data_IF_632984125495
#
_entry.id   IF_632984125495
#
_cell.length_a   1.000
_cell.length_b   1.000
_cell.length_c   1.000
_cell.angle_alpha   90.00
_cell.angle_beta   90.00
_cell.angle_gamma   90.00
#
_symmetry.space_group_name_H-M   'P 1'
#
loop_
_entity.id
_entity.type
_entity.pdbx_description
1 polymer ?
#
# COMPACT_ATOMS: atom_id res chain seq x y z
N UNK A 1 38.49 -7.37 -18.93
CA UNK A 1 38.11 -7.32 -17.51
C UNK A 1 36.77 -8.30 -17.33
N UNK A 2 36.96 -9.47 -16.71
CA UNK A 2 35.95 -10.51 -16.72
C UNK A 2 35.01 -10.03 -15.58
N UNK A 3 33.91 -9.72 -15.77
CA UNK A 3 32.96 -9.23 -14.92
C UNK A 3 32.91 -10.39 -13.68
N UNK A 4 33.62 -10.31 -12.80
CA UNK A 4 33.31 -11.44 -11.49
C UNK A 4 31.59 -12.09 -11.54
N UNK A 5 31.79 -12.97 -11.61
CA UNK A 5 30.45 -13.80 -11.43
C UNK A 5 30.36 -14.68 -10.61
N UNK A 6 29.15 -14.43 -10.08
CA UNK A 6 28.92 -15.51 -8.93
C UNK A 6 27.54 -16.10 -9.18
N UNK A 7 27.13 -17.02 -8.78
CA UNK A 7 26.33 -18.30 -9.11
C UNK A 7 25.17 -18.01 -7.60
N UNK A 8 23.69 -17.59 -7.53
CA UNK A 8 22.98 -17.57 -6.79
C UNK A 8 22.14 -18.80 -7.41
N UNK A 9 21.62 -19.04 -6.30
CA UNK A 9 20.63 -20.58 -6.60
C UNK A 9 19.10 -20.19 -6.68
N UNK A 10 18.45 -20.29 -7.44
CA UNK A 10 16.94 -19.74 -7.59
C UNK A 10 15.65 -20.90 -8.01
N UNK A 11 14.52 -20.45 -7.48
CA UNK A 11 13.33 -21.47 -8.61
C UNK A 11 13.71 -21.24 -10.53
N UNK A 12 13.71 -22.57 -10.65
CA UNK A 12 14.15 -22.69 -12.12
C UNK A 12 13.13 -21.99 -13.17
N UNK A 13 11.93 -22.22 -12.43
CA UNK A 13 10.98 -21.49 -13.67
C UNK A 13 10.62 -20.22 -13.54
N UNK A 14 10.74 -19.40 -12.52
CA UNK A 14 10.98 -17.70 -12.11
C UNK A 14 12.21 -17.33 -12.78
N UNK A 15 13.39 -18.05 -12.76
CA UNK A 15 15.02 -17.53 -13.95
C UNK A 15 14.19 -17.93 -15.27
N UNK A 16 13.39 -18.78 -15.33
CA UNK A 16 13.17 -19.30 -17.24
C UNK A 16 12.35 -17.86 -17.51
N UNK A 17 11.55 -17.69 -16.83
CA UNK A 17 10.04 -16.13 -17.30
C UNK A 17 11.06 -15.41 -16.45
N UNK A 18 11.79 -14.91 -16.04
CA UNK A 18 12.62 -13.64 -16.02
C UNK A 18 13.58 -13.40 -16.82
N UNK A 19 14.23 -14.12 -17.54
CA UNK A 19 15.11 -14.53 -18.88
C UNK A 19 14.37 -14.23 -20.26
N UNK A 20 13.29 -14.86 -20.00
CA UNK A 20 12.55 -14.60 -21.14
C UNK A 20 12.20 -12.90 -21.23
N UNK A 21 11.50 -12.41 -20.31
CA UNK A 21 10.91 -10.96 -20.06
C UNK A 21 12.18 -9.95 -20.15
N UNK A 22 13.54 -10.39 -19.98
CA UNK A 22 14.38 -9.46 -19.76
C UNK A 22 14.80 -9.60 -21.76
N UNK A 23 15.10 -10.58 -22.55
CA UNK A 23 15.15 -10.51 -23.76
C UNK A 23 14.01 -10.12 -24.45
N UNK A 24 12.83 -10.25 -24.32
CA UNK A 24 11.66 -9.68 -24.80
C UNK A 24 11.51 -7.73 -24.61
N UNK A 25 12.37 -7.37 -23.89
CA UNK A 25 12.20 -6.19 -23.26
C UNK A 25 13.93 -5.61 -24.00
N UNK A 26 14.44 -6.49 -24.68
CA UNK A 26 15.92 -6.15 -25.51
C UNK A 26 16.82 -6.09 -24.23
N UNK A 27 17.21 -6.14 -22.94
CA UNK A 27 17.83 -6.53 -21.91
C UNK A 27 18.88 -7.76 -21.87
N UNK A 28 19.96 -7.63 -21.31
CA UNK A 28 21.07 -8.65 -21.10
C UNK A 28 20.04 -9.10 -19.64
N UNK A 29 20.16 -10.54 -19.92
CA UNK A 29 19.81 -11.15 -18.69
C UNK A 29 20.59 -10.40 -17.45
N UNK A 30 21.82 -10.57 -17.87
CA UNK A 30 22.93 -10.69 -16.43
C UNK A 30 22.55 -9.04 -15.97
N UNK A 31 22.31 -7.81 -17.14
CA UNK A 31 21.89 -6.84 -16.46
C UNK A 31 20.44 -6.39 -15.39
N UNK A 32 19.85 -7.42 -16.32
CA UNK A 32 18.40 -7.29 -15.43
C UNK A 32 18.39 -8.03 -14.10
N UNK A 33 19.39 -9.19 -14.07
CA UNK A 33 19.63 -9.80 -13.07
C UNK A 33 20.38 -8.72 -11.90
N UNK A 34 21.52 -7.86 -12.39
CA UNK A 34 22.14 -7.55 -11.27
C UNK A 34 21.26 -6.17 -10.79
N UNK A 35 20.73 -5.56 -11.92
CA UNK A 35 19.41 -4.30 -11.28
C UNK A 35 18.57 -5.12 -10.33
N UNK A 36 17.71 -5.89 -10.32
CA UNK A 36 17.08 -6.43 -9.19
C UNK A 36 17.68 -7.06 -8.20
N UNK A 37 18.85 -7.48 -8.51
CA UNK A 37 20.00 -8.24 -7.22
C UNK A 37 19.77 -6.52 -6.26
N UNK A 38 20.18 -5.82 -6.98
CA UNK A 38 20.64 -4.04 -6.47
C UNK A 38 19.41 -3.50 -6.08
N UNK A 39 18.46 -4.03 -6.22
CA UNK A 39 17.15 -3.12 -6.02
C UNK A 39 16.85 -4.14 -4.49
N UNK A 40 16.90 -5.57 -4.66
CA UNK A 40 16.28 -6.38 -3.46
C UNK A 40 17.58 -5.85 -1.87
N UNK A 41 19.06 -5.39 -2.54
CA UNK A 41 19.58 -5.09 -1.81
C UNK A 41 19.61 -3.97 -0.76
N UNK A 42 19.25 -2.91 -1.46
CA UNK A 42 18.72 -1.86 -0.57
C UNK A 42 17.72 -1.91 0.62
N UNK A 43 16.63 -2.71 0.21
CA UNK A 43 15.32 -2.94 0.62
C UNK A 43 16.31 -4.02 1.94
N UNK A 44 16.91 -5.24 1.90
CA UNK A 44 17.94 -6.38 2.72
C UNK A 44 18.59 -5.15 3.84
N UNK A 45 18.91 -4.22 3.15
CA UNK A 45 19.70 -3.12 4.41
C UNK A 45 19.32 -2.78 5.49
N UNK A 46 17.84 -2.22 5.10
CA UNK A 46 17.09 -2.17 5.97
C UNK A 46 16.57 -3.21 7.00
N UNK A 47 16.53 -4.50 6.92
CA UNK A 47 16.13 -5.35 7.60
C UNK A 47 14.31 -5.68 6.88
N UNK A 48 14.51 -5.18 5.60
CA UNK A 48 13.06 -5.35 4.98
C UNK A 48 12.62 -6.19 4.14
N UNK A 49 11.48 -6.97 3.70
CA UNK A 49 11.78 -7.99 2.93
C UNK A 49 11.08 -7.78 1.47
N UNK A 50 12.04 -7.98 0.46
CA UNK A 50 12.32 -7.55 -0.86
C UNK A 50 10.83 -7.84 -1.59
N UNK A 51 9.72 -8.57 -0.87
CA UNK A 51 8.44 -8.88 -1.59
C UNK A 51 7.92 -7.16 -1.67
N UNK A 52 8.14 -6.23 -0.97
CA UNK A 52 7.72 -5.10 -0.23
C UNK A 52 7.73 -4.36 -1.89
N UNK A 53 9.03 -4.46 -2.33
CA UNK A 53 9.14 -4.04 -4.03
C UNK A 53 7.30 -4.11 -4.70
N UNK A 54 7.24 -5.17 -4.59
CA UNK A 54 5.93 -6.19 -5.40
C UNK A 54 4.82 -5.21 -4.97
N UNK A 55 4.66 -4.60 -4.23
CA UNK A 55 3.55 -3.84 -3.27
C UNK A 55 3.47 -2.52 -3.23
N UNK A 56 5.10 -1.52 -3.78
CA UNK A 56 4.99 -0.67 -4.09
C UNK A 56 4.74 -0.40 -5.62
N UNK A 57 5.24 -1.39 -6.57
CA UNK A 57 4.97 -1.40 -7.75
C UNK A 57 3.31 -1.83 -7.61
N UNK A 58 2.57 -2.23 -7.48
CA UNK A 58 1.18 -2.74 -7.94
C UNK A 58 0.58 -1.42 -7.21
N UNK A 59 0.91 -0.87 -5.98
CA UNK A 59 0.19 0.22 -5.59
C UNK A 59 0.29 1.58 -6.55
N UNK A 60 1.37 1.28 -6.86
CA UNK A 60 2.34 2.84 -8.04
C UNK A 60 1.10 2.75 -9.15
N UNK A 61 1.33 1.54 -9.51
CA UNK A 61 -0.04 1.12 -10.46
C UNK A 61 -1.34 1.38 -10.71
N UNK A 62 -1.68 1.35 -9.34
CA UNK A 62 -2.92 1.94 -8.73
C UNK A 62 -3.13 3.12 -8.87
N UNK A 63 -2.11 3.89 -8.63
CA UNK A 63 -2.18 5.21 -7.98
C UNK A 63 -2.08 6.16 -9.17
N UNK A 64 -1.41 5.35 -10.68
CA UNK A 64 -1.29 6.33 -11.63
C UNK A 64 -2.43 5.59 -12.75
N UNK A 65 -3.43 5.69 -12.16
CA UNK A 65 -4.91 5.16 -12.78
C UNK A 65 -6.10 5.95 -12.46
N UNK A 66 -5.59 6.50 -11.34
CA UNK A 66 -6.52 7.22 -10.78
C UNK A 66 -6.36 9.02 -10.45
N UNK A 67 -5.28 9.54 -11.45
CA UNK A 67 -5.06 10.76 -11.46
C UNK A 67 -4.54 11.61 -10.27
N UNK A 68 -3.83 10.41 -9.50
CA UNK A 68 -3.68 10.77 -7.61
C UNK A 68 -2.12 11.78 -7.56
N UNK A 69 -2.75 12.94 -7.04
CA UNK A 69 -1.27 13.63 -6.83
C UNK A 69 -1.13 13.65 -5.31
N UNK A 70 0.28 13.60 -4.88
CA UNK A 70 0.82 13.14 -3.62
C UNK A 70 1.25 14.53 -2.83
N UNK A 71 0.49 15.11 -2.16
CA UNK A 71 1.21 16.53 -1.32
C UNK A 71 1.50 16.24 -0.22
N UNK A 72 2.30 17.27 0.19
CA UNK A 72 2.56 17.14 1.81
C UNK A 72 1.61 17.68 2.79
N UNK A 73 1.17 16.57 3.54
CA UNK A 73 0.22 16.39 4.31
C UNK A 73 -0.17 17.96 5.21
N UNK A 74 0.90 18.98 5.74
CA UNK A 74 0.63 19.84 6.81
C UNK A 74 -0.14 21.05 5.55
N UNK A 75 0.58 20.69 4.00
CA UNK A 75 -0.57 21.53 2.66
C UNK A 75 -2.06 21.35 2.85
N UNK A 76 -2.71 19.70 2.57
CA UNK A 76 -3.46 19.42 3.12
C UNK A 76 -4.40 19.66 4.10
N UNK A 77 -3.27 19.91 5.23
CA UNK A 77 -4.31 20.34 6.30
C UNK A 77 -4.76 21.99 6.55
N UNK A 78 -3.89 22.59 5.75
CA UNK A 78 -4.32 23.92 5.70
C UNK A 78 -5.37 24.21 4.27
N UNK A 79 -5.24 23.46 3.44
CA UNK A 79 -6.44 23.63 2.36
C UNK A 79 -7.43 23.05 2.81
N UNK A 80 -7.63 22.02 3.83
CA UNK A 80 -8.55 21.78 4.73
C UNK A 80 -9.05 22.93 5.66
N UNK A 81 -8.10 23.41 6.60
CA UNK A 81 -8.52 24.07 7.46
C UNK A 81 -9.97 24.64 8.15
N UNK A 82 -10.21 25.65 6.54
CA UNK A 82 -11.59 26.82 6.60
C UNK A 82 -12.53 25.98 6.16
N UNK A 83 -12.44 24.71 6.18
CA UNK A 83 -13.79 23.78 4.89
C UNK A 83 -14.55 22.66 5.97
N UNK A 84 -16.11 23.50 5.83
CA UNK A 84 -17.19 22.90 6.65
C UNK A 84 -16.97 21.07 6.61
N UNK A 85 -17.36 21.00 8.40
CA UNK A 85 -17.11 19.80 8.21
C UNK A 85 -18.31 18.93 7.67
N UNK A 86 -17.68 17.90 7.07
CA UNK A 86 -18.29 16.43 6.38
C UNK A 86 -18.85 17.12 4.88
N UNK A 87 -18.76 17.96 4.50
CA UNK A 87 -18.48 18.53 3.06
C UNK A 87 -17.89 17.94 2.24
N UNK A 88 -16.53 17.12 2.16
CA UNK A 88 -15.75 16.33 1.61
C UNK A 88 -15.76 14.61 2.04
N UNK A 89 -16.94 14.29 2.96
CA UNK A 89 -16.57 12.85 3.14
C UNK A 89 -17.23 12.02 1.98
N UNK A 90 -18.51 12.71 1.50
CA UNK A 90 -18.59 10.96 0.19
C UNK A 90 -17.59 11.50 -0.54
N UNK A 91 -16.81 12.73 -1.13
CA UNK A 91 -15.88 12.44 -2.59
C UNK A 91 -14.57 11.72 -1.62
N UNK A 92 -14.04 11.80 -0.66
CA UNK A 92 -13.27 10.80 -0.15
C UNK A 92 -13.53 9.63 -0.46
N UNK A 93 -14.89 9.13 0.01
CA UNK A 93 -15.40 7.67 -0.05
C UNK A 93 -15.05 7.55 -1.23
N UNK A 94 -15.63 8.02 -2.60
CA UNK A 94 -15.62 7.61 -4.08
C UNK A 94 -14.36 7.37 -4.47
N UNK A 95 -13.39 8.50 -4.20
CA UNK A 95 -11.77 8.26 -4.11
C UNK A 95 -11.19 7.25 -3.66
N UNK A 96 -11.61 6.88 -2.61
CA UNK A 96 -11.12 5.38 -1.65
C UNK A 96 -11.92 3.99 -3.00
N UNK A 97 -13.04 4.08 -2.98
CA UNK A 97 -14.06 2.83 -3.70
C UNK A 97 -13.42 3.22 -5.05
N UNK A 98 -13.37 4.19 -5.55
CA UNK A 98 -12.24 3.26 -6.74
C UNK A 98 -11.15 3.27 -7.04
N UNK A 99 -9.93 4.13 -5.94
CA UNK A 99 -8.93 3.56 -5.94
C UNK A 99 -8.52 1.66 -5.43
N UNK A 100 -9.62 1.71 -4.28
CA UNK A 100 -9.93 0.19 -3.99
C UNK A 100 -10.33 -0.75 -5.10
N UNK A 101 -10.96 -0.68 -5.89
CA UNK A 101 -11.80 -1.15 -7.23
C UNK A 101 -10.14 -1.56 -8.19
N UNK A 102 -9.30 -0.25 -7.94
CA UNK A 102 -8.30 -1.01 -9.25
C UNK A 102 -7.28 -1.63 -8.56
N UNK A 103 -7.16 -1.50 -6.82
CA UNK A 103 -6.11 -1.89 -5.82
C UNK A 103 -6.14 -3.60 -5.76
N UNK A 104 -7.82 -3.39 -6.09
CA UNK A 104 -8.05 -5.42 -6.18
C UNK A 104 -7.91 -6.35 -7.04
N UNK A 105 -7.24 -5.15 -7.79
CA UNK A 105 -6.94 -6.16 -9.25
C UNK A 105 -5.17 -6.73 -9.25
N UNK A 106 -4.82 -6.42 -8.24
CA UNK A 106 -3.47 -6.40 -8.18
C UNK A 106 -3.14 -6.72 -6.67
N UNK A 107 -3.75 -6.75 -5.91
CA UNK A 107 -3.68 -6.81 -4.25
C UNK A 107 -5.03 -7.78 -3.23
N UNK A 108 -4.63 -8.38 -2.92
CA UNK A 108 -5.77 -8.77 -1.97
C UNK A 108 -5.81 -8.18 -0.89
N UNK A 109 -7.10 -8.42 -0.37
CA UNK A 109 -7.27 -7.39 1.50
C UNK A 109 -6.82 -8.22 2.39
N UNK A 110 -6.16 -9.76 1.97
CA UNK A 110 -4.80 -10.72 2.65
C UNK A 110 -3.85 -10.43 2.48
N UNK A 111 -3.55 -9.33 1.58
CA UNK A 111 -2.32 -8.91 1.38
C UNK A 111 -2.31 -7.51 2.84
N UNK A 112 -3.36 -7.02 2.53
CA UNK A 112 -3.24 -6.26 3.58
C UNK A 112 -2.95 -6.10 4.94
N UNK A 113 -4.20 -7.43 4.77
CA UNK A 113 -3.72 -7.92 6.54
C UNK A 113 -2.25 -8.45 6.53
N UNK A 114 -1.78 -9.09 5.94
CA UNK A 114 -0.44 -9.64 6.44
C UNK A 114 0.50 -8.92 6.19
N UNK A 115 0.62 -7.72 5.48
CA UNK A 115 1.58 -6.71 5.14
C UNK A 115 1.23 -5.19 5.14
N UNK A 116 0.36 -5.09 6.86
CA UNK A 116 -0.69 -3.32 7.02
C UNK A 116 0.45 -2.45 6.38
N UNK A 117 1.98 -2.51 6.26
CA UNK A 117 2.78 -1.74 5.79
C UNK A 117 2.12 -0.95 4.29
N UNK A 118 1.54 -1.99 3.53
CA UNK A 118 0.99 -1.36 2.67
C UNK A 118 0.12 -0.06 2.39
N UNK A 119 -0.48 0.22 3.86
CA UNK A 119 -1.27 1.56 3.86
C UNK A 119 -0.66 2.76 3.55
N UNK A 120 0.64 2.45 4.49
CA UNK A 120 1.73 3.64 4.17
C UNK A 120 2.27 4.18 2.66
N UNK A 121 1.57 3.21 2.00
CA UNK A 121 1.88 3.76 0.24
C UNK A 121 0.59 4.75 -0.28
N UNK A 122 -0.33 4.25 0.72
CA UNK A 122 -1.60 4.59 0.58
C UNK A 122 -2.06 6.20 1.20
N UNK A 123 -1.21 5.97 2.56
CA UNK A 123 -1.86 6.95 3.52
C UNK A 123 -0.84 7.70 4.31
N UNK A 124 -0.65 8.97 4.51
CA UNK A 124 0.64 9.59 5.51
C UNK A 124 0.48 9.15 6.87
N UNK A 125 0.98 7.84 6.89
CA UNK A 125 0.28 7.28 8.60
C UNK A 125 1.81 6.71 8.85
N UNK A 126 2.52 6.87 10.01
CA UNK A 126 4.07 6.52 10.34
C UNK A 126 3.83 5.02 10.48
N UNK A 127 2.77 4.58 10.79
CA UNK A 127 2.85 3.09 11.63
C UNK A 127 1.83 2.43 11.06
N UNK A 128 1.62 1.66 10.51
CA UNK A 128 0.22 0.85 10.17
C UNK A 128 0.70 -0.65 10.72
N UNK A 129 -0.39 -1.20 11.87
CA UNK A 129 -0.04 -3.00 12.47
C UNK A 129 -1.45 -3.28 11.76
N UNK A 130 -1.57 -4.29 11.90
CA UNK A 130 -2.85 -5.41 11.86
C UNK A 130 -2.73 -6.41 12.90
N UNK A 131 -3.87 -6.80 13.56
CA UNK A 131 -3.92 -7.63 14.24
C UNK A 131 -5.34 -8.85 13.66
N UNK A 132 -5.39 -10.03 13.88
CA UNK A 132 -6.51 -10.59 13.80
C UNK A 132 -6.79 -11.75 14.46
N UNK A 133 -7.99 -10.70 14.57
CA UNK A 133 -8.78 -11.22 15.44
C UNK A 133 -10.65 -12.26 15.98
N UNK A 134 -10.11 -13.46 15.60
CA UNK A 134 -11.21 -14.27 15.08
C UNK A 134 -11.43 -14.49 13.82
N UNK A 135 -12.66 -13.50 13.06
CA UNK A 135 -12.68 -13.58 11.95
C UNK A 135 -12.68 -12.09 11.56
N UNK A 136 -11.67 -11.40 12.42
CA UNK A 136 -12.02 -10.36 12.18
C UNK A 136 -10.52 -9.51 12.36
N UNK A 137 -10.13 -8.23 11.56
CA UNK A 137 -8.93 -7.68 11.16
C UNK A 137 -9.12 -6.66 12.09
N UNK A 138 -8.13 -5.51 12.90
CA UNK A 138 -7.95 -4.64 13.20
C UNK A 138 -6.96 -4.17 13.01
N UNK A 139 -7.24 -3.29 11.73
CA UNK A 139 -5.75 -2.05 11.80
C UNK A 139 -6.04 -1.12 12.71
N UNK A 140 -4.32 -1.11 13.35
CA UNK A 140 -4.26 0.25 14.23
C UNK A 140 -2.80 1.15 13.04
N UNK A 141 -3.57 2.25 12.64
CA UNK A 141 -2.86 3.18 12.10
C UNK A 141 -2.81 4.34 12.89
N UNK A 142 -1.23 4.55 13.33
CA UNK A 142 -0.31 5.94 13.52
C UNK A 142 -0.58 6.94 13.04
N UNK A 143 -0.51 8.20 12.38
CA UNK A 143 -0.62 9.25 11.58
C UNK A 143 -0.16 10.33 12.79
N UNK A 144 0.72 11.15 11.88
CA UNK A 144 1.41 12.88 12.66
C UNK A 144 0.30 13.54 13.34
N UNK A 145 0.84 13.99 14.38
CA UNK A 145 -0.09 14.44 15.14
C UNK A 145 -0.70 15.82 14.88
N UNK A 146 -0.39 16.23 13.29
CA UNK A 146 -0.84 17.61 13.00
C UNK A 146 -2.38 17.44 12.06
N UNK A 147 -2.99 16.30 12.03
CA UNK A 147 -3.82 15.43 10.77
C UNK A 147 -5.01 15.83 11.63
N UNK A 148 -5.47 16.25 13.25
CA UNK A 148 -6.46 15.51 13.78
C UNK A 148 -7.78 15.72 12.46
N UNK A 149 -7.86 17.13 12.14
CA UNK A 149 -8.94 17.39 11.27
C UNK A 149 -9.05 16.79 10.37
N UNK A 150 -8.10 16.05 9.81
CA UNK A 150 -8.77 15.20 8.18
C UNK A 150 -8.61 13.75 8.80
N UNK A 151 -9.08 13.58 9.76
CA UNK A 151 -8.98 11.88 10.23
C UNK A 151 -10.57 11.57 9.55
N UNK A 152 -11.50 12.62 9.62
CA UNK A 152 -12.79 11.72 9.14
C UNK A 152 -12.70 11.52 7.93
N UNK A 153 -12.28 12.80 6.91
CA UNK A 153 -11.99 12.73 5.32
C UNK A 153 -10.96 11.51 5.00
N UNK A 154 -10.19 10.82 5.81
CA UNK A 154 -8.92 9.48 5.81
C UNK A 154 -10.05 8.00 6.28
N UNK A 155 -10.93 8.65 7.49
CA UNK A 155 -11.99 7.37 7.29
C UNK A 155 -12.68 7.05 6.31
N UNK A 156 -13.25 8.40 6.18
CA UNK A 156 -14.26 8.34 4.75
C UNK A 156 -13.67 7.49 3.69
N UNK A 157 -12.33 7.49 3.28
CA UNK A 157 -11.60 6.90 2.47
C UNK A 157 -11.07 6.12 2.27
N UNK A 158 -10.72 5.34 3.53
CA UNK A 158 -10.47 3.93 4.26
C UNK A 158 -11.57 2.91 3.39
N UNK A 159 -12.61 3.92 4.57
CA UNK A 159 -14.00 2.58 4.02
C UNK A 159 -14.64 2.69 2.13
N UNK A 160 -14.02 3.34 1.81
CA UNK A 160 -14.21 3.52 0.26
C UNK A 160 -13.26 2.31 -0.06
N UNK A 161 -12.14 2.17 0.20
CA UNK A 161 -11.49 1.29 0.13
C UNK A 161 -11.49 0.04 0.03
N UNK A 162 -12.05 -0.56 1.42
CA UNK A 162 -12.22 -1.17 2.49
C UNK A 162 -14.01 -2.42 1.50
N UNK A 163 -14.80 -0.81 1.11
CA UNK A 163 -16.01 -1.72 0.43
C UNK A 163 -15.44 -2.14 -0.97
N UNK A 164 -14.49 -1.69 -1.56
CA UNK A 164 -14.40 -2.33 -2.91
C UNK A 164 -13.84 -3.74 -2.80
N UNK A 165 -13.05 -3.67 -1.65
CA UNK A 165 -12.81 -5.36 -1.56
C UNK A 165 -13.51 -6.21 -0.91
N UNK A 166 -15.47 -5.73 -1.10
CA UNK A 166 -16.34 -6.15 -0.37
C UNK A 166 -16.46 -6.50 0.96
N UNK A 167 -15.58 -5.66 1.31
CA UNK A 167 -16.36 -5.97 3.34
C UNK A 167 -16.50 -4.51 3.91
N UNK A 168 -17.51 -4.20 3.62
CA UNK A 168 -19.15 -3.14 4.02
C UNK A 168 -18.86 -3.33 5.76
N UNK A 169 -18.83 -4.02 6.43
CA UNK A 169 -18.86 -4.38 7.61
C UNK A 169 -17.42 -3.66 8.54
N UNK A 170 -17.18 -2.38 8.93
CA UNK A 170 -16.36 -2.04 9.57
C UNK A 170 -16.62 -1.01 10.28
N UNK A 171 -15.28 -0.41 11.35
CA UNK A 171 -16.23 0.12 12.51
C UNK A 171 -14.81 0.89 12.52
N UNK A 172 -14.48 2.49 12.42
CA UNK A 172 -13.28 3.10 12.93
C UNK A 172 -13.87 3.79 14.32
N UNK A 173 -12.44 4.22 15.25
CA UNK A 173 -12.86 4.45 16.15
C UNK A 173 -10.80 5.42 16.43
N UNK A 174 -11.50 6.43 16.68
CA UNK A 174 -10.47 7.54 16.71
C UNK A 174 -9.99 7.36 18.26
N UNK A 175 -8.45 7.29 18.34
CA UNK A 175 -8.12 7.93 19.88
C UNK A 175 -7.04 9.12 19.74
N UNK A 176 -6.73 10.26 19.97
CA UNK A 176 -5.55 11.21 19.13
C UNK A 176 -5.61 10.97 18.07
N UNK A 177 -4.15 10.80 17.80
CA UNK A 177 -3.43 10.42 16.28
C UNK A 177 -3.85 9.44 16.15
N UNK A 178 -4.74 7.74 16.50
CA UNK A 178 -4.01 6.70 16.32
C UNK A 178 -5.68 6.45 15.84
N UNK A 179 -5.81 6.01 15.13
CA UNK A 179 -7.07 5.57 14.26
C UNK A 179 -7.07 3.63 14.24
N UNK A 180 -7.87 3.39 15.26
CA UNK A 180 -8.43 1.71 14.83
C UNK A 180 -9.49 1.34 13.85
N UNK A 181 -9.11 0.57 13.15
CA UNK A 181 -10.56 0.39 12.35
C UNK A 181 -10.55 -1.55 12.46
N UNK A 182 -11.64 -1.79 12.69
CA UNK A 182 -11.91 -3.74 12.87
C UNK A 182 -13.12 -3.31 11.87
N UNK A 183 -12.32 -4.53 10.51
CA UNK A 183 -13.48 -5.03 9.45
C UNK A 183 -13.55 -6.32 10.29
N UNK A 184 -14.83 -6.29 9.91
CA UNK A 184 -15.65 -7.74 10.45
C UNK A 184 -15.65 -8.81 9.57
N UNK A 185 -15.84 -10.34 9.34
CA UNK A 185 -16.03 -11.18 8.80
C UNK A 185 -14.97 -11.36 7.49
N UNK A 186 -13.99 -10.71 7.74
CA UNK A 186 -12.88 -10.80 7.08
C UNK A 186 -11.63 -11.78 6.72
N UNK A 187 -11.51 -12.70 7.64
CA UNK A 187 -10.83 -13.98 7.53
C UNK A 187 -11.60 -15.23 7.71
N UNK A 188 -11.41 -15.70 6.49
CA UNK A 188 -11.72 -17.24 6.01
C UNK A 188 -10.24 -18.35 6.33
#
# INVERSE_FOLDING_TARGET
>A
MSADKTTISVNRDVALRFAKLARELGISIQKAATEALTAAEEILKDGENPTHLLYLYRVFKAKSSTDSLSLPLHLLAKIFEELETGRYTTLFYEAGRELGSVLAQWLSFQDLVKTPQILKLLLPVRTAQCRVEENNARFTLIFPPNIKRLIPLIVAYLRGIFDAYGYTQHKAEQREHVLDIVVYNCIQ
#
